data_IF_230084316706
#
_entry.id   IF_230084316706
#
_cell.length_a   1.000
_cell.length_b   1.000
_cell.length_c   1.000
_cell.angle_alpha   90.00
_cell.angle_beta   90.00
_cell.angle_gamma   90.00
#
_symmetry.space_group_name_H-M   'P 1'
#
loop_
_entity.id
_entity.type
_entity.pdbx_description
1 polymer ?
#
# COMPACT_ATOMS: atom_id res chain seq x y z
N UNK A 1 -1.21 -26.73 -2.18
CA UNK A 1 -1.13 -25.32 -1.85
C UNK A 1 -0.34 -24.99 -0.74
N UNK A 2 0.30 -23.89 -1.38
CA UNK A 2 1.65 -23.57 -0.03
C UNK A 2 0.46 -22.63 1.02
N UNK A 3 1.33 -23.57 2.60
CA UNK A 3 0.48 -22.96 3.82
C UNK A 3 0.61 -21.37 3.84
N UNK A 4 -0.34 -21.02 4.04
CA UNK A 4 -0.20 -19.64 4.39
C UNK A 4 -0.21 -19.40 5.75
N UNK A 5 0.21 -18.12 6.09
CA UNK A 5 -0.03 -18.03 7.70
C UNK A 5 -1.49 -17.08 8.19
N UNK A 6 -1.25 -16.81 7.03
CA UNK A 6 -2.30 -15.65 7.06
C UNK A 6 -3.46 -15.27 6.30
N UNK A 7 -4.15 -16.17 6.34
CA UNK A 7 -5.46 -16.03 4.26
C UNK A 7 -5.33 -14.48 3.97
N UNK A 8 -5.57 -13.91 2.48
CA UNK A 8 -5.56 -12.92 2.13
C UNK A 8 -6.14 -12.53 1.81
N UNK A 9 -7.26 -13.11 2.19
CA UNK A 9 -8.71 -12.68 1.72
C UNK A 9 -9.11 -11.94 3.40
N UNK A 10 -8.62 -12.54 4.75
CA UNK A 10 -9.02 -11.86 5.78
C UNK A 10 -8.25 -10.81 5.63
N UNK A 11 -7.05 -10.28 5.33
CA UNK A 11 -6.26 -9.39 5.82
C UNK A 11 -6.50 -7.87 4.71
N UNK A 12 -7.10 -8.96 3.39
CA UNK A 12 -7.58 -7.48 2.51
C UNK A 12 -9.05 -6.84 3.51
N UNK A 13 -9.67 -7.85 3.86
CA UNK A 13 -11.36 -7.35 4.84
C UNK A 13 -10.66 -6.80 6.26
N UNK A 14 -9.34 -7.05 6.58
CA UNK A 14 -8.97 -6.42 7.94
C UNK A 14 -9.16 -4.92 7.51
N UNK A 15 -7.87 -5.06 6.52
CA UNK A 15 -7.29 -3.56 5.81
C UNK A 15 -8.70 -2.60 5.62
N UNK A 16 -9.97 -3.23 4.84
CA UNK A 16 -10.92 -2.19 4.55
C UNK A 16 -11.58 -2.08 5.82
N UNK A 17 -11.81 -2.77 6.75
CA UNK A 17 -12.76 -2.42 8.17
C UNK A 17 -11.87 -1.55 9.03
N UNK A 18 -10.52 -1.55 9.05
CA UNK A 18 -9.50 -0.98 9.65
C UNK A 18 -9.69 0.86 9.07
N UNK A 19 -9.89 0.83 7.90
CA UNK A 19 -9.89 2.17 7.39
C UNK A 19 -11.21 3.13 7.52
N UNK A 20 -12.31 1.91 7.10
CA UNK A 20 -13.63 2.27 6.99
C UNK A 20 -14.14 3.31 8.24
N UNK A 21 -13.60 2.36 9.29
CA UNK A 21 -13.67 2.91 11.00
C UNK A 21 -13.02 4.18 11.38
N UNK A 22 -11.11 4.36 10.89
CA UNK A 22 -10.86 5.50 11.32
C UNK A 22 -11.32 6.46 10.17
N UNK A 23 -11.69 6.31 8.99
CA UNK A 23 -12.15 7.70 8.38
C UNK A 23 -13.41 7.75 8.81
N UNK A 24 -14.77 6.98 9.13
CA UNK A 24 -15.66 7.25 9.37
C UNK A 24 -16.49 7.24 8.13
N UNK A 25 -16.77 6.39 6.78
CA UNK A 25 -17.63 6.74 6.00
C UNK A 25 -16.71 7.49 5.14
N UNK A 26 -15.71 8.19 5.28
CA UNK A 26 -15.11 9.22 4.85
C UNK A 26 -13.75 8.45 3.84
N UNK A 27 -14.12 7.43 3.64
CA UNK A 27 -13.01 6.85 2.60
C UNK A 27 -13.07 5.82 1.72
N UNK A 28 -13.40 5.83 0.43
CA UNK A 28 -13.66 4.90 -0.20
C UNK A 28 -12.77 4.04 -0.79
N UNK A 29 -12.92 2.78 -0.80
CA UNK A 29 -12.13 2.10 -1.03
C UNK A 29 -12.01 0.83 -2.38
N UNK A 30 -11.49 0.58 -3.60
CA UNK A 30 -11.93 -0.28 -4.53
C UNK A 30 -10.88 -1.37 -4.67
N UNK A 31 -11.02 -2.63 -4.86
CA UNK A 31 -10.31 -3.57 -5.74
C UNK A 31 -10.48 -4.35 -6.98
N UNK A 32 -9.87 -3.89 -7.83
CA UNK A 32 -9.74 -4.16 -9.28
C UNK A 32 -9.68 -5.70 -8.82
N UNK A 33 -10.29 -6.21 -9.96
CA UNK A 33 -10.42 -7.33 -10.20
C UNK A 33 -9.17 -7.95 -11.05
N UNK A 34 -8.64 -9.45 -10.90
CA UNK A 34 -7.05 -9.51 -11.74
C UNK A 34 -7.10 -9.43 -12.67
N UNK A 35 -5.95 -8.36 -13.40
CA UNK A 35 -5.74 -8.03 -14.36
C UNK A 35 -6.37 -6.82 -15.07
N UNK A 36 -7.06 -6.42 -14.31
CA UNK A 36 -7.70 -4.52 -14.18
C UNK A 36 -6.63 -3.94 -13.35
N UNK A 37 -6.49 -2.61 -14.49
CA UNK A 37 -5.78 -1.28 -13.86
C UNK A 37 -6.63 -0.98 -12.90
N UNK A 38 -6.24 0.09 -12.48
CA UNK A 38 -6.91 1.57 -11.47
C UNK A 38 -7.11 2.55 -12.18
N UNK A 39 -7.92 3.08 -12.86
CA UNK A 39 -8.53 4.02 -13.60
C UNK A 39 -8.57 5.75 -12.40
N UNK A 40 -8.03 5.96 -12.53
CA UNK A 40 -7.67 7.23 -11.72
C UNK A 40 -8.35 8.37 -11.71
N UNK A 41 -8.95 8.33 -13.13
CA UNK A 41 -10.26 9.41 -13.55
C UNK A 41 -11.63 9.15 -13.17
N UNK A 42 -11.68 7.59 -12.53
CA UNK A 42 -12.72 7.59 -12.00
C UNK A 42 -12.44 7.52 -10.14
N UNK A 43 -11.83 8.11 -9.79
CA UNK A 43 -11.82 8.70 -8.48
C UNK A 43 -12.66 9.69 -8.17
N UNK A 44 -13.72 9.36 -7.30
CA UNK A 44 -14.77 10.48 -6.78
C UNK A 44 -14.49 12.05 -6.90
N UNK A 45 -15.45 12.85 -7.54
CA UNK A 45 -15.70 14.14 -7.74
C UNK A 45 -15.49 15.05 -6.27
N UNK A 46 -14.51 14.15 -5.52
CA UNK A 46 -14.63 15.16 -4.14
C UNK A 46 -13.01 15.50 -3.72
N UNK A 47 -12.59 16.58 -3.03
CA UNK A 47 -11.26 16.90 -2.54
C UNK A 47 -10.71 15.58 -1.45
N UNK A 48 -9.54 15.35 -1.62
CA UNK A 48 -9.15 14.55 -0.92
C UNK A 48 -7.50 13.76 -1.13
N UNK A 49 -7.27 12.58 -0.70
CA UNK A 49 -6.03 11.68 -0.93
C UNK A 49 -6.36 10.30 -1.41
N UNK A 50 -5.26 9.90 -2.68
CA UNK A 50 -5.53 8.71 -3.03
C UNK A 50 -3.99 8.25 -2.79
N UNK A 51 -4.47 6.72 -2.50
CA UNK A 51 -3.45 5.64 -2.29
C UNK A 51 -3.32 4.58 -2.82
N UNK A 52 -2.52 3.70 -3.34
CA UNK A 52 -2.36 2.41 -3.70
C UNK A 52 -2.19 1.61 -2.20
N UNK A 53 -2.76 0.54 -2.05
CA UNK A 53 -1.71 -0.50 -1.33
C UNK A 53 -1.79 -2.11 -2.55
N UNK A 54 -0.48 -2.60 -2.63
CA UNK A 54 -0.66 -3.80 -2.87
C UNK A 54 -0.21 -4.43 -1.82
N UNK A 55 -1.11 -5.89 -1.24
CA UNK A 55 -0.92 -6.22 0.09
C UNK A 55 -0.39 -7.71 -0.36
N UNK A 56 0.68 -8.04 0.07
CA UNK A 56 0.90 -9.89 0.48
C UNK A 56 0.86 -10.36 1.63
N UNK A 57 0.83 -11.78 1.92
CA UNK A 57 1.05 -12.50 3.02
C UNK A 57 2.08 -12.94 3.51
N UNK A 58 2.25 -13.57 4.60
CA UNK A 58 3.64 -14.65 4.86
C UNK A 58 3.17 -15.89 4.68
N UNK A 59 4.18 -16.82 3.69
CA UNK A 59 3.89 -18.16 3.30
C UNK A 59 4.55 -18.66 4.41
N UNK A 60 4.21 -19.98 5.15
CA UNK A 60 4.91 -21.20 5.54
C UNK A 60 6.11 -21.77 4.92
N UNK A 61 7.06 -21.54 4.82
CA UNK A 61 8.31 -22.06 4.00
C UNK A 61 9.05 -22.87 4.78
N UNK A 62 9.23 -23.27 5.98
CA UNK A 62 9.59 -24.52 6.66
C UNK A 62 8.99 -24.60 8.25
N UNK A 63 9.79 -25.64 8.69
CA UNK A 63 9.60 -24.92 10.44
C UNK A 63 10.37 -23.83 11.15
N UNK A 64 9.55 -23.08 11.90
CA UNK A 64 10.07 -21.54 12.35
C UNK A 64 10.47 -20.50 11.12
N UNK A 65 10.09 -20.71 9.51
CA UNK A 65 10.55 -20.03 8.54
C UNK A 65 8.92 -19.70 8.06
N UNK A 66 9.16 -18.36 7.48
CA UNK A 66 8.10 -17.80 7.27
C UNK A 66 8.20 -16.77 5.59
N UNK A 67 7.98 -16.80 4.50
CA UNK A 67 8.89 -15.96 3.13
C UNK A 67 7.40 -15.03 3.06
N UNK A 68 7.72 -13.71 2.89
CA UNK A 68 6.87 -13.23 1.88
C UNK A 68 7.17 -13.06 1.00
N UNK A 69 6.51 -12.99 -0.37
CA UNK A 69 6.62 -12.90 -2.44
C UNK A 69 6.15 -12.00 -2.47
N UNK A 70 6.83 -11.55 -3.78
CA UNK A 70 6.07 -10.62 -4.60
C UNK A 70 6.42 -11.32 -5.83
N UNK A 71 5.75 -10.45 -7.41
CA UNK A 71 5.92 -11.06 -8.31
C UNK A 71 6.26 -10.33 -9.37
N UNK A 72 7.98 -10.17 -9.62
CA UNK A 72 8.74 -9.52 -10.30
C UNK A 72 8.50 -8.95 -11.40
N UNK A 73 7.38 -9.29 -12.24
CA UNK A 73 7.03 -8.55 -13.68
C UNK A 73 5.80 -7.71 -13.25
N UNK A 74 5.43 -7.81 -11.76
CA UNK A 74 3.99 -6.70 -11.26
C UNK A 74 5.13 -5.83 -10.66
N UNK A 75 6.23 -6.07 -9.99
CA UNK A 75 7.18 -5.33 -9.64
C UNK A 75 7.49 -4.18 -11.02
N UNK A 76 8.31 -4.68 -11.65
CA UNK A 76 8.74 -4.36 -12.65
C UNK A 76 7.67 -3.32 -13.73
N UNK A 77 6.15 -3.65 -13.90
CA UNK A 77 5.30 -3.04 -14.11
C UNK A 77 5.43 -1.36 -13.13
N UNK A 78 5.04 -1.72 -11.42
CA UNK A 78 4.50 -0.53 -11.07
C UNK A 78 6.16 0.26 -10.58
N UNK A 79 7.22 -0.20 -10.93
CA UNK A 79 8.66 0.62 -11.00
C UNK A 79 8.38 1.48 -12.26
N UNK A 80 8.12 1.30 -12.83
CA UNK A 80 7.86 2.32 -14.28
C UNK A 80 6.66 3.16 -14.36
N UNK A 81 5.58 3.07 -13.05
CA UNK A 81 5.06 3.86 -13.02
C UNK A 81 5.49 5.19 -12.46
N UNK A 82 4.57 6.08 -12.68
CA UNK A 82 4.62 7.87 -12.25
C UNK A 82 4.19 7.72 -10.66
N UNK A 83 5.53 8.44 -9.76
CA UNK A 83 5.53 8.50 -8.41
C UNK A 83 4.07 8.41 -7.68
N UNK A 84 3.27 9.27 -8.26
CA UNK A 84 1.78 9.30 -7.48
C UNK A 84 0.94 8.35 -7.95
N UNK A 85 1.35 7.36 -8.72
CA UNK A 85 0.87 5.72 -8.96
C UNK A 85 1.39 4.77 -8.30
N UNK A 86 2.33 4.42 -7.90
CA UNK A 86 3.34 3.60 -7.38
C UNK A 86 2.20 3.15 -6.10
N UNK A 87 1.99 1.94 -6.32
CA UNK A 87 1.04 1.45 -4.52
C UNK A 87 2.37 1.23 -3.71
N UNK A 88 1.90 1.12 -2.39
CA UNK A 88 2.88 0.77 -1.01
C UNK A 88 2.69 -0.82 -1.51
N UNK A 89 3.18 -1.61 -0.92
CA UNK A 89 3.32 -3.03 -0.27
C UNK A 89 3.07 -3.29 1.24
N UNK A 90 1.97 -3.96 1.55
CA UNK A 90 1.79 -4.45 2.93
C UNK A 90 2.10 -5.52 3.19
N UNK A 91 2.47 -6.00 4.08
CA UNK A 91 2.44 -7.33 4.74
C UNK A 91 3.02 -7.70 6.13
N UNK A 92 2.61 -8.91 6.22
CA UNK A 92 2.91 -9.16 7.92
C UNK A 92 4.19 -9.33 8.48
N UNK A 93 4.15 -8.71 9.53
CA UNK A 93 5.57 -8.90 10.44
C UNK A 93 5.45 -9.74 11.05
N UNK A 94 5.65 -11.11 11.07
CA UNK A 94 5.48 -12.01 12.22
C UNK A 94 5.96 -12.15 12.90
N UNK A 95 5.67 -12.19 14.41
CA UNK A 95 6.17 -12.80 15.75
C UNK A 95 5.52 -14.23 16.31
N UNK A 96 5.13 -14.78 15.15
CA UNK A 96 4.70 -16.09 15.33
C UNK A 96 5.01 -17.21 14.39
N UNK A 97 4.94 -18.51 14.83
CA UNK A 97 5.29 -19.77 13.78
C UNK A 97 4.10 -20.33 13.22
N UNK A 98 3.81 -20.60 11.90
CA UNK A 98 3.28 -21.41 11.67
C UNK A 98 2.15 -21.02 11.13
N UNK A 99 1.01 -21.32 11.07
CA UNK A 99 -0.58 -20.73 11.25
C UNK A 99 -0.50 -20.13 12.36
N UNK A 100 -1.66 -18.67 11.59
CA UNK A 100 -1.53 -17.39 12.64
C UNK A 100 -2.93 -17.54 13.64
N UNK A 101 -4.05 -18.74 13.10
CA UNK A 101 -5.31 -18.79 13.62
C UNK A 101 -5.06 -20.30 14.83
N UNK A 102 -4.11 -21.21 14.42
CA UNK A 102 -4.03 -22.09 15.45
C UNK A 102 -2.94 -21.31 16.05
N UNK A 103 -2.27 -20.64 16.16
CA UNK A 103 -1.21 -19.65 17.07
C UNK A 103 -1.86 -19.07 18.24
N UNK A 104 -2.71 -18.09 17.52
CA UNK A 104 -3.98 -17.38 18.51
C UNK A 104 -4.51 -18.23 19.23
N UNK A 105 -5.38 -19.34 18.69
CA UNK A 105 -6.29 -20.47 19.40
C UNK A 105 -5.53 -21.04 20.83
N UNK A 106 -4.22 -21.67 20.39
CA UNK A 106 -2.91 -21.71 21.59
C UNK A 106 -2.89 -20.54 22.63
N UNK A 107 -2.59 -19.39 22.08
CA UNK A 107 -2.53 -18.69 23.39
C UNK A 107 -3.55 -17.81 23.71
N UNK A 108 -4.62 -18.63 23.64
CA UNK A 108 -5.94 -18.38 24.36
C UNK A 108 -6.68 -17.11 23.90
N UNK A 109 -6.13 -16.43 22.65
CA UNK A 109 -6.43 -15.37 21.85
C UNK A 109 -7.69 -15.53 20.64
N UNK A 110 -8.82 -15.38 21.26
CA UNK A 110 -9.98 -15.50 20.39
C UNK A 110 -9.25 -15.05 18.70
N UNK A 111 -9.44 -15.89 17.66
CA UNK A 111 -9.57 -14.92 16.32
C UNK A 111 -10.35 -14.24 15.73
N UNK A 112 -11.16 -13.64 16.15
CA UNK A 112 -12.33 -12.32 16.18
C UNK A 112 -11.42 -11.46 16.84
N UNK A 113 -10.45 -11.20 17.90
CA UNK A 113 -9.63 -10.52 18.45
C UNK A 113 -8.40 -9.52 17.61
N UNK A 114 -8.00 -10.47 16.79
CA UNK A 114 -6.83 -10.50 15.61
C UNK A 114 -6.96 -9.44 14.43
N UNK A 115 -8.19 -9.62 14.05
CA UNK A 115 -9.22 -8.42 13.62
C UNK A 115 -9.47 -6.94 14.05
N UNK A 116 -9.24 -6.90 14.78
CA UNK A 116 -10.34 -5.73 15.53
C UNK A 116 -9.79 -5.88 17.70
N UNK A 117 -8.77 -4.89 18.12
CA UNK A 117 -8.65 -5.48 19.31
C UNK A 117 -10.18 -4.53 19.84
N UNK A 118 -10.46 -5.13 20.90
CA UNK A 118 -11.77 -4.12 21.64
C UNK A 118 -11.17 -4.58 23.07
N UNK A 119 -10.87 -5.31 23.97
CA UNK A 119 -10.25 -5.28 25.18
C UNK A 119 -8.85 -4.90 25.78
N UNK A 120 -7.94 -4.31 24.97
CA UNK A 120 -6.94 -4.02 25.72
C UNK A 120 -5.55 -4.18 24.66
N UNK A 121 -4.39 -3.90 25.08
CA UNK A 121 -3.11 -4.31 24.26
C UNK A 121 -2.95 -5.98 23.77
N UNK A 122 -2.94 -5.48 22.52
CA UNK A 122 -3.28 -7.25 22.32
C UNK A 122 -3.08 -7.57 20.72
N UNK A 123 -2.93 -8.38 20.12
CA UNK A 123 -2.03 -9.54 18.92
C UNK A 123 -3.40 -9.38 17.80
N UNK A 124 -3.41 -7.68 17.78
CA UNK A 124 -4.31 -7.14 16.12
C UNK A 124 -3.77 -6.95 15.07
N UNK A 125 -3.90 -6.87 13.95
CA UNK A 125 -3.46 -7.03 13.06
C UNK A 125 -2.49 -5.40 12.83
N UNK A 126 -3.40 -4.63 12.95
CA UNK A 126 -2.34 -3.16 12.88
C UNK A 126 -1.16 -3.00 13.46
N UNK A 127 -0.99 -4.10 14.56
CA UNK A 127 0.48 -3.69 15.68
C UNK A 127 1.77 -4.71 14.44
N UNK A 128 1.67 -5.59 13.41
CA UNK A 128 2.35 -6.07 13.27
C UNK A 128 2.32 -5.96 11.60
N UNK A 129 1.20 -5.50 10.54
CA UNK A 129 1.83 -5.27 9.67
C UNK A 129 2.64 -3.56 9.07
N UNK A 130 3.40 -4.31 8.16
CA UNK A 130 4.45 -3.18 8.04
C UNK A 130 3.89 -2.57 6.71
N UNK A 131 4.71 -1.75 6.17
CA UNK A 131 4.20 -0.81 4.79
C UNK A 131 6.09 -0.41 4.48
N UNK A 132 6.25 -0.56 2.80
CA UNK A 132 7.46 -0.47 2.39
C UNK A 132 6.76 0.38 0.80
N UNK A 133 7.66 1.45 0.41
CA UNK A 133 7.25 1.94 -0.98
C UNK A 133 7.72 0.78 -2.11
N UNK A 134 7.34 1.22 -3.14
CA UNK A 134 7.48 0.71 -4.11
C UNK A 134 8.99 1.02 -4.22
N UNK A 135 9.71 1.90 -4.51
CA UNK A 135 11.03 1.92 -4.56
C UNK A 135 11.93 1.24 -3.77
N UNK A 136 11.36 1.21 -2.51
CA UNK A 136 12.11 0.25 -1.39
C UNK A 136 12.02 -1.18 -2.18
N UNK A 137 10.79 -1.57 -2.03
CA UNK A 137 11.07 -3.37 -2.53
C UNK A 137 12.01 -3.39 -3.91
N UNK A 138 11.70 -2.51 -4.92
CA UNK A 138 12.51 -2.37 -6.11
C UNK A 138 13.73 -2.60 -5.45
N UNK A 139 14.50 -1.75 -4.90
CA UNK A 139 15.69 -1.88 -4.25
C UNK A 139 16.68 -2.78 -3.32
N UNK A 140 15.41 -3.75 -2.58
CA UNK A 140 15.81 -4.91 -2.02
C UNK A 140 15.71 -5.98 -2.99
N UNK A 141 15.20 -5.53 -4.12
CA UNK A 141 15.50 -6.84 -4.95
C UNK A 141 15.93 -6.23 -6.54
N UNK A 142 16.98 -5.43 -6.59
CA UNK A 142 17.84 -5.07 -7.29
C UNK A 142 18.15 -5.76 -8.45
N UNK A 143 19.12 -6.74 -8.05
CA UNK A 143 19.44 -7.95 -8.47
C UNK A 143 18.49 -8.71 -9.41
N UNK A 144 17.48 -9.26 -8.52
CA UNK A 144 16.37 -9.97 -9.03
C UNK A 144 15.79 -9.24 -10.01
N UNK A 145 15.10 -7.97 -10.47
CA UNK A 145 14.21 -7.31 -10.85
C UNK A 145 15.53 -7.07 -12.25
N UNK A 146 16.64 -6.46 -12.31
CA UNK A 146 17.55 -6.38 -13.66
C UNK A 146 17.51 -8.28 -13.89
N UNK A 147 17.64 -9.17 -13.17
CA UNK A 147 17.94 -10.32 -14.15
C UNK A 147 16.62 -10.87 -14.93
N UNK A 148 15.17 -10.18 -14.49
CA UNK A 148 14.28 -10.62 -15.01
C UNK A 148 13.71 -9.85 -15.62
N UNK A 149 14.21 -8.75 -15.74
CA UNK A 149 14.25 -7.25 -16.78
C UNK A 149 12.78 -7.41 -18.02
N UNK A 150 11.77 -7.75 -17.83
CA UNK A 150 10.50 -7.86 -18.28
C UNK A 150 8.92 -7.76 -17.25
N UNK A 151 7.72 -7.11 -18.27
CA UNK A 151 6.26 -6.76 -17.04
C UNK A 151 6.03 -8.56 -17.30
N UNK A 152 6.58 -9.90 -18.02
CA UNK A 152 6.31 -11.30 -17.38
C UNK A 152 5.78 -11.23 -16.17
N UNK A 153 4.72 -11.67 -16.16
CA UNK A 153 4.18 -12.49 -14.75
C UNK A 153 4.59 -13.93 -14.30
N UNK A 154 4.66 -14.50 -15.25
CA UNK A 154 4.97 -15.80 -15.10
C UNK A 154 6.14 -16.59 -14.85
N UNK A 155 6.36 -17.50 -13.82
CA UNK A 155 7.17 -17.95 -13.30
C UNK A 155 7.93 -16.79 -11.83
N UNK A 156 7.76 -15.75 -11.97
CA UNK A 156 8.04 -14.66 -11.72
C UNK A 156 8.12 -14.85 -9.97
N UNK A 157 7.81 -15.13 -9.14
CA UNK A 157 7.92 -15.42 -7.68
C UNK A 157 8.86 -15.07 -6.88
N UNK A 158 8.91 -14.42 -6.45
CA UNK A 158 10.32 -14.09 -5.58
C UNK A 158 10.21 -13.89 -4.35
N UNK A 159 11.24 -14.24 -3.70
CA UNK A 159 11.05 -13.92 -1.83
C UNK A 159 11.56 -12.31 -1.75
N UNK A 160 10.56 -11.49 -0.76
CA UNK A 160 10.97 -10.62 -0.83
C UNK A 160 11.79 -10.42 0.80
N UNK A 161 11.41 -10.89 1.62
CA UNK A 161 11.98 -11.77 3.13
C UNK A 161 11.77 -13.12 3.36
N UNK A 162 12.57 -13.55 4.13
CA UNK A 162 12.29 -14.12 4.88
C UNK A 162 12.30 -14.44 6.55
N UNK A 163 11.73 -14.38 7.16
CA UNK A 163 11.34 -14.66 8.72
C UNK A 163 12.00 -16.04 8.99
N UNK A 164 13.10 -16.31 9.71
CA UNK A 164 13.64 -17.37 10.74
C UNK A 164 13.33 -16.95 12.09
N UNK A 165 12.47 -17.40 12.48
CA UNK A 165 11.85 -17.64 13.88
C UNK A 165 12.62 -18.50 15.05
N UNK A 166 13.82 -19.57 14.71
CA UNK A 166 14.12 -20.22 15.05
C UNK A 166 14.95 -19.81 16.63
N UNK A 167 15.46 -19.04 16.79
CA UNK A 167 16.21 -18.53 17.83
C UNK A 167 15.15 -17.58 18.67
N UNK A 168 13.89 -16.51 18.41
CA UNK A 168 13.08 -15.92 19.05
C UNK A 168 12.16 -15.83 18.06
N UNK A 169 10.77 -16.47 18.39
CA UNK A 169 9.59 -15.84 18.14
C UNK A 169 9.33 -14.25 17.49
N UNK A 170 9.54 -13.31 18.62
CA UNK A 170 9.57 -11.85 19.28
C UNK A 170 10.43 -11.06 18.43
N UNK A 171 11.76 -11.68 17.90
CA UNK A 171 12.91 -11.02 17.30
C UNK A 171 13.81 -11.45 16.26
N UNK A 172 12.58 -12.19 15.28
CA UNK A 172 12.94 -12.87 14.13
C UNK A 172 14.18 -12.36 13.19
N UNK A 173 15.32 -13.82 12.94
CA UNK A 173 16.01 -13.10 11.99
C UNK A 173 15.77 -13.05 10.94
N UNK A 174 16.15 -11.68 10.05
CA UNK A 174 15.02 -11.33 8.70
C UNK A 174 16.52 -11.27 7.71
N UNK A 175 16.16 -11.78 6.56
CA UNK A 175 16.89 -12.03 5.20
C UNK A 175 16.13 -11.67 4.08
N UNK A 176 16.53 -10.19 3.48
CA UNK A 176 16.03 -9.71 2.53
C UNK A 176 16.57 -9.75 1.12
N UNK A 177 15.79 -10.44 0.32
CA UNK A 177 16.02 -10.46 -0.87
C UNK A 177 16.98 -11.38 -1.20
N UNK A 178 18.58 -11.31 -2.40
CA UNK A 178 19.60 -12.00 -2.22
C UNK A 178 20.69 -11.88 -0.84
N UNK A 179 20.26 -11.44 0.20
CA UNK A 179 21.19 -10.24 1.33
C UNK A 179 21.18 -8.96 1.44
N UNK A 180 20.23 -8.10 0.59
CA UNK A 180 19.97 -7.12 0.56
C UNK A 180 20.16 -6.23 1.91
N UNK A 181 20.63 -5.22 2.34
CA UNK A 181 20.46 -3.90 3.71
C UNK A 181 18.50 -3.75 3.62
N UNK A 182 18.70 -4.43 5.40
CA UNK A 182 17.07 -4.28 5.72
C UNK A 182 16.44 -2.71 5.26
N UNK A 183 15.22 -2.52 4.66
CA UNK A 183 14.96 -0.90 3.99
C UNK A 183 14.15 -0.59 5.58
N UNK A 184 13.63 0.65 5.73
CA UNK A 184 13.11 1.31 6.50
C UNK A 184 11.89 0.42 6.57
N UNK A 185 11.10 0.12 7.37
CA UNK A 185 9.91 -0.54 7.58
C UNK A 185 8.66 0.69 7.91
N UNK A 186 8.06 0.98 7.70
CA UNK A 186 7.01 1.72 8.41
C UNK A 186 5.34 0.54 8.82
N UNK A 187 5.27 0.67 10.13
CA UNK A 187 4.24 0.19 10.95
C UNK A 187 2.93 0.57 10.24
N UNK A 188 2.08 0.14 9.85
CA UNK A 188 0.37 0.23 9.38
C UNK A 188 -0.28 1.43 10.11
N UNK A 189 0.14 1.36 12.02
CA UNK A 189 -0.72 2.53 12.36
C UNK A 189 -0.10 4.00 12.24
N UNK A 190 1.29 3.51 12.05
CA UNK A 190 2.16 4.89 11.79
C UNK A 190 1.97 5.46 10.45
N UNK A 191 2.12 4.64 9.21
CA UNK A 191 1.53 5.22 8.26
C UNK A 191 0.62 5.49 8.10
N UNK A 192 -0.45 5.32 7.86
CA UNK A 192 -1.88 5.99 8.30
C UNK A 192 -1.81 7.49 8.81
N UNK A 193 -0.92 7.46 10.33
CA UNK A 193 -0.66 8.85 10.59
C UNK A 193 0.03 9.63 9.88
N UNK A 194 0.95 9.14 9.49
CA UNK A 194 1.82 10.20 8.18
C UNK A 194 1.26 10.63 7.32
N UNK A 195 0.09 9.67 6.95
CA UNK A 195 -0.03 10.00 5.24
C UNK A 195 -1.43 10.84 5.56
N UNK A 196 -2.10 10.98 7.00
CA UNK A 196 -2.83 12.25 7.33
C UNK A 196 -2.27 13.82 6.68
N UNK A 197 -0.87 13.71 7.04
CA UNK A 197 0.21 14.85 6.69
C UNK A 197 0.86 14.80 5.56
N UNK A 198 0.01 14.22 4.37
CA UNK A 198 1.06 14.38 3.27
C UNK A 198 1.54 13.39 3.12
N UNK A 199 2.19 12.55 4.39
CA UNK A 199 3.09 11.18 4.11
C UNK A 199 4.78 11.78 4.50
N UNK A 200 5.43 11.19 3.79
CA UNK A 200 6.70 11.31 3.68
C UNK A 200 7.56 11.74 2.21
N UNK A 201 9.10 12.09 2.22
CA UNK A 201 9.20 12.32 0.83
C UNK A 201 9.16 11.10 0.07
N UNK A 202 8.94 10.70 -0.87
CA UNK A 202 9.16 9.43 -1.97
C UNK A 202 7.99 8.93 -1.78
N UNK A 203 6.50 9.49 -0.95
CA UNK A 203 5.83 9.03 -0.73
C UNK A 203 4.34 8.95 -1.71
N UNK A 204 4.32 7.83 -2.79
CA UNK A 204 3.43 8.17 -3.53
C UNK A 204 2.01 8.42 -3.09
N UNK A 205 1.55 9.13 -3.62
CA UNK A 205 -0.07 9.89 -3.54
C UNK A 205 -0.72 10.60 -4.44
N UNK A 206 -2.11 10.63 -4.63
CA UNK A 206 -2.54 12.16 -5.64
C UNK A 206 -3.28 12.60 -4.93
N UNK A 207 -3.60 13.70 -4.70
CA UNK A 207 -4.18 14.60 -3.70
C UNK A 207 -4.87 15.54 -4.98
N UNK A 208 -6.23 15.02 -4.49
CA UNK A 208 -7.57 15.82 -5.27
C UNK A 208 -7.95 17.45 -4.83
N UNK A 209 -8.16 18.66 -5.45
CA UNK A 209 -8.22 19.67 -5.16
C UNK A 209 -9.16 20.47 -5.75
N UNK A 210 -10.33 21.07 -5.95
CA UNK A 210 -11.61 21.93 -6.45
C UNK A 210 -10.07 22.68 -7.52
N UNK A 211 -10.48 23.16 -8.36
CA UNK A 211 -9.48 23.46 -9.75
C UNK A 211 -9.09 25.35 -9.48
N UNK A 212 -10.19 25.77 -8.63
CA UNK A 212 -10.13 27.40 -8.40
C UNK A 212 -9.20 27.44 -7.52
N UNK A 213 -8.55 26.24 -6.92
CA UNK A 213 -8.01 26.19 -5.25
C UNK A 213 -6.61 25.94 -5.73
N UNK A 214 -6.00 25.62 -7.03
CA UNK A 214 -4.33 25.68 -7.63
C UNK A 214 -4.29 26.72 -8.21
N UNK A 215 -2.84 26.48 -9.00
CA UNK A 215 -2.25 26.91 -9.70
C UNK A 215 -1.33 26.27 -10.63
N UNK A 216 -1.06 26.60 -11.59
CA UNK A 216 0.18 25.97 -12.06
C UNK A 216 1.44 25.67 -11.52
N UNK A 217 2.01 26.04 -10.36
CA UNK A 217 3.07 26.07 -9.58
C UNK A 217 3.17 24.82 -9.09
N UNK A 218 4.55 24.72 -8.28
CA UNK A 218 4.79 23.58 -7.42
C UNK A 218 4.43 24.19 -5.97
N UNK A 219 3.66 22.80 -4.97
CA UNK A 219 3.23 23.66 -3.84
C UNK A 219 4.57 22.13 -3.49
N UNK A 220 4.44 22.90 -1.86
CA UNK A 220 5.16 22.02 -0.95
C UNK A 220 3.94 20.95 0.04
N UNK A 221 4.30 20.25 0.66
CA UNK A 221 4.07 19.22 1.70
C UNK A 221 2.55 20.13 2.52
N UNK A 222 3.71 21.19 2.63
CA UNK A 222 2.74 22.07 4.19
C UNK A 222 1.28 23.00 3.63
N UNK A 223 1.69 23.40 2.36
CA UNK A 223 0.78 23.94 1.32
C UNK A 223 -0.45 23.16 1.03
N UNK A 224 -0.39 21.73 0.62
CA UNK A 224 -1.00 20.56 0.47
C UNK A 224 -1.95 20.70 1.63
N UNK A 225 -1.54 20.25 2.55
CA UNK A 225 -1.71 20.07 3.81
C UNK A 225 -2.97 21.26 4.38
N UNK A 226 -2.26 22.32 4.53
CA UNK A 226 -3.50 23.46 4.31
C UNK A 226 -4.28 23.13 3.36
N UNK A 227 -4.23 23.73 2.04
CA UNK A 227 -5.47 23.33 1.10
C UNK A 227 -6.82 22.25 1.34
N UNK A 228 -5.73 21.23 1.77
CA UNK A 228 -6.89 20.58 2.02
C UNK A 228 -7.49 20.56 3.40
N UNK A 229 -7.28 21.08 3.93
CA UNK A 229 -7.64 21.86 5.58
C UNK A 229 -9.33 22.98 5.20
N UNK A 230 -8.93 23.39 4.09
CA UNK A 230 -9.55 24.65 3.78
C UNK A 230 -10.84 23.79 2.90
N UNK A 231 -10.29 23.17 2.55
CA UNK A 231 -11.40 22.51 1.70
C UNK A 231 -12.35 21.58 2.18
N UNK A 232 -11.83 20.91 3.84
CA UNK A 232 -12.99 20.06 4.48
C UNK A 232 -13.87 20.56 5.14
N UNK A 233 -13.97 21.79 5.17
CA UNK A 233 -15.33 22.84 5.59
C UNK A 233 -16.59 22.79 4.97
N UNK A 234 -16.66 22.45 3.51
CA UNK A 234 -17.76 22.65 2.42
C UNK A 234 -18.11 21.44 2.45
N UNK A 235 -19.75 21.53 1.98
CA UNK A 235 -20.50 20.52 1.82
C UNK A 235 -20.29 19.52 0.55
N UNK A 236 -20.26 18.43 0.77
CA UNK A 236 -20.02 17.49 -0.54
C UNK A 236 -21.41 17.64 -1.39
N UNK A 237 -22.35 18.48 -1.33
CA UNK A 237 -23.16 18.67 -2.31
C UNK A 237 -22.59 19.86 -3.68
N UNK A 238 -21.63 20.66 -2.63
CA UNK A 238 -20.83 21.59 -3.64
C UNK A 238 -19.98 20.86 -4.63
N UNK A 239 -19.16 19.93 -4.35
CA UNK A 239 -18.06 19.19 -5.27
C UNK A 239 -18.79 18.50 -5.99
N UNK A 240 -20.00 17.82 -6.69
CA UNK A 240 -20.47 17.70 -7.91
C UNK A 240 -20.06 17.57 -9.00
N UNK A 241 -20.51 19.34 -8.95
CA UNK A 241 -20.51 19.55 -10.54
C UNK A 241 -18.81 20.56 -10.71
N UNK A 242 -17.98 20.31 -9.55
CA UNK A 242 -16.57 21.37 -9.30
C UNK A 242 -15.86 20.58 -9.71
N UNK A 243 -14.89 21.64 -11.15
CA UNK A 243 -13.64 20.99 -11.49
C UNK A 243 -12.82 20.81 -10.55
N UNK A 244 -12.05 19.42 -10.47
CA UNK A 244 -11.21 19.01 -9.61
C UNK A 244 -9.94 19.09 -10.58
N UNK A 245 -8.61 19.38 -9.75
CA UNK A 245 -7.18 19.18 -10.35
C UNK A 245 -6.66 18.00 -9.40
N UNK A 246 -5.80 17.31 -10.45
CA UNK A 246 -5.21 15.93 -9.56
C UNK A 246 -3.81 16.52 -9.57
N UNK A 247 -2.87 16.21 -8.24
CA UNK A 247 -1.61 16.62 -7.82
C UNK A 247 -1.10 14.97 -7.38
N UNK A 248 0.50 15.12 -7.95
CA UNK A 248 1.46 14.20 -7.93
C UNK A 248 2.72 14.54 -7.04
N UNK A 249 3.18 14.07 -6.24
CA UNK A 249 4.48 14.36 -5.97
C UNK A 249 5.08 14.45 -6.58
N UNK A 250 6.35 14.59 -7.11
CA UNK A 250 7.56 15.02 -7.66
C UNK A 250 8.85 15.13 -6.77
N UNK A 251 9.92 14.18 -7.24
CA UNK A 251 11.19 14.64 -6.38
C UNK A 251 12.02 16.45 -7.23
N UNK A 252 12.57 16.97 -5.72
CA UNK A 252 12.82 18.30 -6.44
C UNK A 252 13.67 18.52 -7.35
N UNK A 253 13.70 19.26 -8.53
CA UNK A 253 14.73 19.87 -9.10
C UNK A 253 16.30 20.04 -8.56
N UNK A 254 16.01 20.75 -7.11
CA UNK A 254 17.03 20.56 -5.79
C UNK A 254 17.64 19.36 -5.28
N UNK A 255 18.91 18.75 -5.65
CA UNK A 255 19.39 18.34 -5.05
C UNK A 255 19.35 17.99 -3.92
N UNK A 256 18.56 16.84 -2.98
CA UNK A 256 18.16 16.74 -1.77
C UNK A 256 16.74 17.71 -1.17
N UNK A 257 16.34 18.34 -2.51
CA UNK A 257 14.99 19.35 -2.07
C UNK A 257 13.86 18.24 -1.25
N UNK A 258 12.64 18.56 -0.40
CA UNK A 258 11.88 17.75 -0.20
C UNK A 258 11.05 17.67 -1.73
N UNK A 259 10.58 16.77 -1.60
CA UNK A 259 9.17 16.64 -3.06
C UNK A 259 8.24 17.31 -2.98
N UNK A 260 8.15 17.79 -4.17
CA UNK A 260 6.97 19.02 -4.11
C UNK A 260 5.60 18.28 -5.22
N UNK A 261 4.17 19.40 -4.77
CA UNK A 261 3.34 18.34 -5.55
C UNK A 261 2.93 19.31 -6.46
N UNK A 262 2.80 18.74 -7.86
CA UNK A 262 2.61 19.66 -9.24
C UNK A 262 0.89 19.04 -9.91
N UNK A 263 0.20 19.77 -10.32
CA UNK A 263 -0.98 19.54 -11.60
C UNK A 263 -0.40 18.32 -12.23
N UNK A 264 -1.24 17.07 -12.63
CA UNK A 264 -1.06 16.61 -13.86
C UNK A 264 -2.26 16.38 -14.86
N UNK A 265 -2.11 16.56 -16.03
CA UNK A 265 -2.87 16.65 -17.26
C UNK A 265 -3.44 15.46 -17.38
N UNK A 266 -2.38 14.25 -17.48
CA UNK A 266 -3.19 12.93 -17.64
C UNK A 266 -2.45 12.58 -17.05
N UNK A 267 -3.42 11.90 -15.94
CA UNK A 267 -2.55 11.36 -15.12
C UNK A 267 -2.43 9.79 -15.28
N UNK A 268 -2.52 9.16 -16.47
CA UNK A 268 -3.12 7.99 -17.47
C UNK A 268 -1.55 7.19 -17.93
N UNK A 269 -0.74 8.08 -18.17
CA UNK A 269 0.61 7.94 -18.50
C UNK A 269 1.08 6.60 -18.27
N UNK A 270 0.61 5.75 -19.08
CA UNK A 270 1.66 4.02 -18.27
C UNK A 270 0.76 2.84 -18.31
N UNK A 271 -0.72 3.11 -18.07
CA UNK A 271 -1.75 1.81 -18.16
C UNK A 271 -2.77 1.47 -18.68
N UNK A 272 -2.24 1.41 -20.67
CA UNK A 272 -3.00 0.47 -21.62
C UNK A 272 -2.61 -0.78 -20.86
N UNK A 273 -3.26 -1.61 -20.75
CA UNK A 273 -2.79 -3.12 -20.40
C UNK A 273 -2.56 -3.38 -21.93
N UNK A 274 -1.45 -4.10 -21.64
CA UNK A 274 -0.39 -4.99 -22.09
C UNK A 274 -1.31 -5.97 -23.39
N UNK A 275 -1.66 -5.70 -24.54
CA UNK A 275 -2.48 -6.46 -25.09
C UNK A 275 -2.04 -7.62 -25.09
N UNK A 276 -1.32 -8.48 -24.33
CA UNK A 276 -1.32 -9.83 -24.27
C UNK A 276 -1.19 -10.26 -22.37
N UNK A 277 -2.61 -9.62 -21.90
CA UNK A 277 -2.39 -10.57 -20.81
C UNK A 277 -3.15 -12.19 -21.13
N UNK A 278 -2.01 -13.01 -21.38
CA UNK A 278 -2.79 -14.22 -21.64
C UNK A 278 -2.98 -14.44 -20.61
N UNK A 279 -4.08 -15.11 -20.62
CA UNK A 279 -5.31 -15.51 -19.74
C UNK A 279 -4.48 -17.05 -18.92
N UNK A 280 -4.53 -17.20 -17.76
CA UNK A 280 -4.43 -17.91 -16.60
C UNK A 280 -4.32 -19.06 -17.10
N UNK A 281 -3.08 -19.97 -17.35
CA UNK A 281 -2.96 -21.28 -17.66
C UNK A 281 -3.50 -21.76 -16.67
N UNK A 282 -3.93 -22.69 -16.53
CA UNK A 282 -4.24 -23.87 -15.14
C UNK A 282 -3.20 -24.34 -14.10
N UNK A 283 -2.81 -24.41 -13.22
CA UNK A 283 -2.00 -24.68 -12.09
C UNK A 283 -1.06 -24.23 -11.61
N UNK A 284 -0.60 -23.00 -11.63
CA UNK A 284 0.36 -21.92 -10.37
C UNK A 284 0.20 -20.83 -9.71
N UNK A 285 0.92 -20.74 -8.67
CA UNK A 285 0.57 -20.06 -7.54
C UNK A 285 0.26 -18.47 -7.76
N UNK A 286 -1.03 -18.51 -7.62
CA UNK A 286 -2.14 -17.04 -7.71
C UNK A 286 -1.35 -15.86 -6.97
N UNK A 287 0.03 -15.44 -6.95
CA UNK A 287 0.23 -14.16 -6.70
C UNK A 287 -0.38 -13.06 -7.71
N UNK A 288 -1.83 -13.25 -7.41
CA UNK A 288 -2.79 -12.22 -8.42
C UNK A 288 -2.39 -10.53 -7.93
N UNK A 289 -2.48 -9.95 -8.73
CA UNK A 289 -2.15 -7.94 -8.72
C UNK A 289 -3.84 -7.97 -7.35
N UNK A 290 -3.31 -7.54 -6.28
CA UNK A 290 -3.95 -7.65 -5.09
C UNK A 290 -3.65 -5.57 -4.57
N UNK A 291 -3.44 -4.93 -5.75
CA UNK A 291 -3.83 -3.58 -5.68
C UNK A 291 -5.72 -3.48 -4.45
N UNK A 292 -5.56 -2.28 -3.64
CA UNK A 292 -6.17 -1.59 -3.41
C UNK A 292 -6.23 -0.18 -3.71
N UNK A 293 -7.16 0.76 -4.17
CA UNK A 293 -7.17 1.83 -4.28
C UNK A 293 -7.89 2.23 -3.34
N UNK A 294 -7.25 3.54 -2.22
CA UNK A 294 -8.22 4.22 -0.77
C UNK A 294 -7.95 5.35 -1.13
N UNK A 295 -9.17 6.18 -1.52
CA UNK A 295 -9.82 7.76 -1.70
C UNK A 295 -10.33 7.97 0.08
N UNK A 296 -9.20 9.06 0.54
CA UNK A 296 -9.85 9.24 2.13
C UNK A 296 -10.22 10.95 1.15
N UNK A 297 -11.26 11.24 1.60
CA UNK A 297 -11.98 12.88 1.57
C UNK A 297 -10.96 13.62 2.54
N UNK A 298 -10.83 14.84 1.93
CA UNK A 298 -10.52 15.61 2.86
C UNK A 298 -10.82 16.47 4.47
N UNK A 299 -12.48 15.79 4.46
CA UNK A 299 -13.20 15.54 5.46
C UNK A 299 -12.68 14.77 6.37
N UNK A 300 -11.88 13.98 6.42
CA UNK A 300 -11.35 12.81 7.06
C UNK A 300 -9.94 13.44 8.04
N UNK A 301 -8.77 14.08 7.06
CA UNK A 301 -7.97 14.46 6.88
C UNK A 301 -7.41 15.50 8.13
N UNK A 302 -6.38 15.55 8.86
CA UNK A 302 -6.05 16.59 9.70
C UNK A 302 -6.42 16.64 11.21
N UNK A 303 -7.47 15.31 11.66
CA UNK A 303 -7.71 14.99 12.90
C UNK A 303 -6.55 14.18 13.59
N UNK A 304 -5.15 14.63 14.10
CA UNK A 304 -4.58 13.39 14.63
C UNK A 304 -5.14 12.82 15.74
N UNK A 305 -5.51 11.67 15.72
CA UNK A 305 -6.44 10.68 16.71
C UNK A 305 -5.01 10.07 17.09
N UNK A 306 -4.68 10.21 18.54
CA UNK A 306 -3.80 9.45 19.04
C UNK A 306 -4.17 7.87 19.42
#
# INVERSE_FOLDING_TARGET
MAKVSVPEKTLEHWSSLYLAYRYRSRAAMWWPATGVDIDIRWLPNCPGKAVQLELKTSIVAGANLQDVKVNLGQLWDYDQLPPGQKPFYVFPWPDWTGDLEAVAIAANIPPSELAFSRSGQGWWFADWLVVLTTDQVASVLAPELAAHGSPSRKNASCRLVRFDLTASATAPTRLWGSGAPEPTCIPWRQFWSDLQMCGRDGWSQLIRLPMDSVTTRDYDRAEIVEMLRRVKGTDRREWRDTEMATLAPFASNLSDGPDVFRIIDDPIGGLEPPSNADRDGDGQQDLSDRRQLTLIEAGALGRRRD
#
